data_IF_991115159628
#
_entry.id   IF_991115159628
#
_cell.length_a   1.000
_cell.length_b   1.000
_cell.length_c   1.000
_cell.angle_alpha   90.00
_cell.angle_beta   90.00
_cell.angle_gamma   90.00
#
_symmetry.space_group_name_H-M   'P 1'
#
loop_
_entity.id
_entity.type
_entity.pdbx_description
1 polymer ?
#
# COMPACT_ATOMS: atom_id res chain seq x y z
N UNK A 1 0.43 -11.52 16.69
CA UNK A 1 1.54 -11.27 17.40
C UNK A 1 0.74 -10.91 18.65
N UNK A 2 1.22 -10.80 20.02
CA UNK A 2 0.87 -9.99 20.74
C UNK A 2 1.45 -8.81 21.57
N UNK A 3 1.25 -7.84 21.98
CA UNK A 3 2.04 -6.71 22.37
C UNK A 3 3.29 -6.80 23.20
N UNK A 4 3.96 -5.99 23.05
CA UNK A 4 5.31 -5.72 24.12
C UNK A 4 4.37 -4.85 25.37
N UNK A 5 4.16 -5.13 26.02
CA UNK A 5 3.76 -4.26 27.35
C UNK A 5 4.49 -3.13 27.67
N UNK A 6 5.21 -2.94 27.07
CA UNK A 6 5.89 -1.48 27.20
C UNK A 6 5.95 -0.81 25.69
N UNK A 7 4.91 -0.96 24.85
CA UNK A 7 4.93 -0.31 23.78
C UNK A 7 3.15 0.46 23.60
N UNK A 8 3.03 1.40 22.78
CA UNK A 8 1.73 1.53 23.18
C UNK A 8 1.07 1.08 21.15
N UNK A 9 0.13 0.89 21.57
CA UNK A 9 -0.92 0.45 19.95
C UNK A 9 -0.16 0.86 19.15
N UNK A 10 -0.30 2.66 19.14
CA UNK A 10 -0.16 3.51 18.14
C UNK A 10 1.81 3.07 17.69
N UNK A 11 2.72 2.82 18.16
CA UNK A 11 3.90 2.83 18.40
C UNK A 11 4.52 1.29 17.83
N UNK A 12 3.92 0.63 17.78
CA UNK A 12 3.62 -0.88 17.42
C UNK A 12 3.02 -1.16 16.25
N UNK A 13 2.47 0.09 15.65
CA UNK A 13 1.83 0.02 14.65
C UNK A 13 2.73 0.82 13.57
N UNK A 14 3.11 1.57 14.32
CA UNK A 14 4.15 2.68 13.23
C UNK A 14 5.58 2.06 12.84
N UNK A 15 5.91 1.03 14.31
CA UNK A 15 7.52 0.25 14.03
C UNK A 15 7.35 -0.53 12.80
N UNK A 16 6.21 -0.71 11.96
CA UNK A 16 5.93 -2.13 11.25
C UNK A 16 5.11 -0.91 9.90
N UNK A 17 5.07 0.21 10.20
CA UNK A 17 4.37 0.75 8.54
C UNK A 17 5.14 1.93 7.99
N UNK A 18 5.27 2.00 6.92
CA UNK A 18 4.97 1.81 6.08
C UNK A 18 5.03 0.05 5.82
N UNK A 19 4.32 -0.44 5.10
CA UNK A 19 4.69 -1.88 4.96
C UNK A 19 5.55 -2.05 4.03
N UNK A 20 6.61 -3.00 3.94
CA UNK A 20 8.30 -2.88 2.98
C UNK A 20 7.50 -3.13 1.84
N UNK A 21 6.65 -4.41 1.80
CA UNK A 21 5.68 -5.01 0.59
C UNK A 21 5.16 -3.83 -0.66
N UNK A 22 5.01 -2.88 0.15
CA UNK A 22 4.86 -1.29 -0.84
C UNK A 22 5.63 -0.95 -0.86
N UNK A 23 6.62 -0.18 0.32
CA UNK A 23 7.96 0.41 0.22
C UNK A 23 9.15 0.06 -0.76
N UNK A 24 9.57 -1.14 -0.54
CA UNK A 24 10.77 -1.72 -0.78
C UNK A 24 11.65 -1.38 -0.07
N UNK A 25 12.72 -2.18 -0.25
CA UNK A 25 13.93 -2.19 1.06
C UNK A 25 15.35 -2.06 0.11
N UNK A 26 16.11 -1.40 0.88
CA UNK A 26 15.78 -0.58 2.05
C UNK A 26 14.85 0.43 2.28
N UNK A 27 14.15 0.16 3.57
CA UNK A 27 12.60 0.97 3.63
C UNK A 27 12.42 2.81 3.10
N UNK A 28 13.81 3.69 3.75
CA UNK A 28 13.93 4.71 3.93
C UNK A 28 14.41 5.24 1.96
N UNK A 29 15.62 4.36 1.53
CA UNK A 29 15.46 4.78 0.03
C UNK A 29 14.85 4.42 -1.08
N UNK A 30 13.94 3.27 -0.67
CA UNK A 30 12.60 2.93 -1.58
C UNK A 30 11.74 3.83 -1.44
N UNK A 31 11.38 4.72 -0.41
CA UNK A 31 10.20 5.58 -0.42
C UNK A 31 11.03 7.10 -0.88
N UNK A 32 11.94 7.19 -0.46
CA UNK A 32 13.21 8.60 -1.72
C UNK A 32 12.79 8.22 -3.00
N UNK A 33 12.91 6.71 -3.96
CA UNK A 33 13.27 6.86 -4.96
C UNK A 33 11.98 6.88 -5.60
N UNK A 34 10.76 6.56 -4.94
CA UNK A 34 9.29 6.45 -4.95
C UNK A 34 8.63 7.84 -4.98
N UNK A 35 9.26 8.96 -4.03
CA UNK A 35 8.91 9.90 -4.05
C UNK A 35 9.40 11.06 -5.53
N UNK A 36 10.78 10.33 -6.07
CA UNK A 36 11.50 11.35 -7.10
C UNK A 36 10.58 10.49 -8.53
N UNK A 37 10.19 9.52 -8.52
CA UNK A 37 9.95 9.03 -9.63
C UNK A 37 8.10 9.09 -9.59
N UNK A 38 7.73 8.80 -9.10
CA UNK A 38 5.93 8.85 -8.89
C UNK A 38 5.66 10.48 -9.37
N UNK A 39 4.80 11.01 -10.27
CA UNK A 39 4.44 11.89 -10.92
C UNK A 39 3.44 12.18 -9.82
N UNK A 40 2.58 11.05 -9.44
CA UNK A 40 1.14 11.16 -8.42
C UNK A 40 1.36 11.10 -7.43
N UNK A 41 0.71 11.47 -6.01
CA UNK A 41 1.04 10.85 -4.56
C UNK A 41 -0.13 9.80 -4.58
N UNK A 42 0.55 9.10 -4.01
CA UNK A 42 -0.56 7.63 -3.58
C UNK A 42 -1.68 7.62 -2.88
N UNK A 43 -1.57 8.85 -2.04
CA UNK A 43 -3.06 9.15 -1.16
C UNK A 43 -3.60 7.59 -0.25
N UNK A 44 -4.43 7.49 -0.41
CA UNK A 44 -4.90 5.97 0.11
C UNK A 44 -4.08 4.55 -0.25
N UNK A 45 -4.05 4.59 -1.75
CA UNK A 45 -3.08 3.77 -2.12
C UNK A 45 -1.62 3.38 -1.27
N UNK A 46 -1.51 2.33 -0.71
CA UNK A 46 -0.72 1.23 -0.34
C UNK A 46 -0.46 2.00 1.08
N UNK A 47 -1.33 2.66 1.53
CA UNK A 47 -1.39 3.31 3.28
C UNK A 47 -2.20 1.92 3.90
N UNK A 48 -1.94 2.60 5.55
CA UNK A 48 -2.99 1.32 5.93
C UNK A 48 -4.68 1.43 6.35
N UNK A 49 -5.15 0.70 6.23
CA UNK A 49 -6.42 0.61 6.90
C UNK A 49 -6.87 -0.46 7.88
N UNK A 50 -7.49 -0.22 9.08
CA UNK A 50 -7.94 -0.88 10.19
C UNK A 50 -9.15 -0.75 10.68
N UNK A 51 -8.89 -0.70 12.10
CA UNK A 51 -9.38 -0.64 13.26
C UNK A 51 -8.92 -0.91 15.03
N UNK A 52 -8.79 -0.37 15.85
CA UNK A 52 -8.52 -0.55 17.05
C UNK A 52 -9.73 -1.12 18.22
N UNK A 53 -9.99 -1.88 19.20
CA UNK A 53 -10.64 -2.56 19.82
C UNK A 53 -10.33 -1.51 21.61
N UNK A 54 -11.56 -1.44 22.42
CA UNK A 54 -11.25 -0.88 23.63
C UNK A 54 -10.49 -1.78 24.46
N UNK A 55 -9.97 -3.11 23.76
CA UNK A 55 -9.56 -4.43 24.76
C UNK A 55 -8.01 -4.31 24.24
N UNK A 56 -7.29 -2.79 23.61
CA UNK A 56 -6.07 -2.95 23.27
C UNK A 56 -5.64 -3.63 21.83
N UNK A 57 -6.44 -4.22 21.39
CA UNK A 57 -6.24 -5.08 19.75
C UNK A 57 -6.40 -4.25 18.91
N UNK A 58 -5.68 -4.65 17.86
CA UNK A 58 -6.19 -3.80 16.32
C UNK A 58 -5.61 -4.73 14.96
N UNK A 59 -6.22 -4.42 14.37
CA UNK A 59 -6.24 -5.23 12.95
C UNK A 59 -6.08 -4.04 11.86
N UNK A 60 -5.09 -4.55 10.68
CA UNK A 60 -5.01 -3.41 9.58
C UNK A 60 -4.56 -4.15 8.53
N UNK A 61 -5.14 -3.74 7.60
CA UNK A 61 -4.75 -4.54 6.14
C UNK A 61 -3.89 -3.05 5.33
N UNK A 62 -3.12 -3.42 4.55
CA UNK A 62 -2.53 -2.56 3.39
C UNK A 62 -4.24 -2.43 2.11
N UNK A 63 -4.04 -0.72 1.79
CA UNK A 63 -4.92 -0.25 1.22
C UNK A 63 -4.67 -0.54 -0.25
N UNK A 64 -4.60 -2.04 -1.08
CA UNK A 64 -4.63 -2.78 -2.00
C UNK A 64 -5.50 -3.11 -2.46
N UNK A 65 -6.14 -3.22 -3.87
CA UNK A 65 -7.02 -3.76 -4.33
C UNK A 65 -8.42 -3.03 -4.42
N UNK A 66 -7.93 -1.44 -3.81
CA UNK A 66 -8.92 -0.43 -3.72
C UNK A 66 -9.08 0.50 -4.63
N UNK A 67 -10.33 0.67 -4.84
CA UNK A 67 -10.87 2.15 -5.57
C UNK A 67 -11.28 3.23 -5.21
N UNK A 68 -11.54 4.18 -5.56
CA UNK A 68 -11.78 5.38 -5.15
C UNK A 68 -12.84 5.95 -5.58
N UNK A 69 -14.39 6.45 -5.13
CA UNK A 69 -15.55 7.15 -6.16
C UNK A 69 -15.13 8.24 -5.67
N UNK A 70 -15.30 9.00 -6.35
CA UNK A 70 -15.40 10.39 -5.96
C UNK A 70 -16.41 11.34 -7.04
N UNK A 71 -16.84 12.24 -6.35
CA UNK A 71 -17.34 13.62 -8.07
C UNK A 71 -17.44 12.72 -9.22
N UNK A 72 -18.58 11.40 -8.91
CA UNK A 72 -18.78 10.53 -10.52
C UNK A 72 -17.29 10.18 -10.89
N UNK A 73 -16.39 10.04 -10.51
CA UNK A 73 -14.89 9.49 -10.94
C UNK A 73 -14.39 8.69 -10.48
N UNK A 74 -13.95 7.14 -10.61
CA UNK A 74 -13.65 5.87 -10.39
C UNK A 74 -12.19 5.82 -9.92
N UNK A 75 -11.19 6.21 -9.46
CA UNK A 75 -9.81 6.21 -9.14
C UNK A 75 -9.34 4.56 -8.56
N UNK A 76 -8.54 4.29 -9.56
CA UNK A 76 -7.88 2.66 -9.43
C UNK A 76 -6.83 2.94 -9.77
N UNK A 77 -5.61 2.45 -8.51
CA UNK A 77 -4.17 2.70 -8.68
C UNK A 77 -3.60 1.35 -8.15
N UNK A 78 -2.75 0.79 -9.02
CA UNK A 78 -1.43 -0.33 -8.75
C UNK A 78 -0.08 -0.17 -9.12
N UNK A 79 0.40 -1.11 -8.56
CA UNK A 79 2.04 -0.98 -8.65
C UNK A 79 2.34 -2.42 -8.50
N UNK A 80 3.98 -2.54 -9.04
CA UNK A 80 4.06 -3.76 -8.78
C UNK A 80 5.91 -3.09 -7.87
N UNK A 81 6.47 -4.57 -7.61
CA UNK A 81 7.50 -4.53 -6.87
C UNK A 81 8.52 -4.96 -7.72
N UNK A 82 9.51 -3.96 -7.64
CA UNK A 82 10.85 -4.09 -8.76
C UNK A 82 11.60 -4.52 -7.92
N UNK A 83 12.47 -5.88 -8.76
CA UNK A 83 13.94 -6.03 -8.10
C UNK A 83 15.04 -6.60 -9.20
N UNK A 84 16.40 -6.59 -8.50
CA UNK A 84 17.24 -6.37 -10.00
C UNK A 84 17.23 -7.10 -11.30
N UNK A 85 16.20 -8.41 -11.25
CA UNK A 85 15.67 -9.16 -12.39
C UNK A 85 14.71 -8.91 -13.21
N UNK A 86 13.71 -7.96 -12.77
CA UNK A 86 12.66 -7.28 -13.07
C UNK A 86 12.83 -6.68 -14.65
N UNK A 87 11.98 -6.87 -15.08
CA UNK A 87 11.89 -6.45 -16.87
C UNK A 87 10.97 -5.40 -16.75
N UNK A 88 11.23 -4.46 -17.56
CA UNK A 88 10.04 -3.24 -17.44
C UNK A 88 8.59 -3.10 -17.83
N UNK A 89 8.67 -4.12 -19.16
CA UNK A 89 7.67 -4.52 -19.06
C UNK A 89 6.82 -5.32 -18.93
N UNK A 90 7.55 -6.50 -18.81
CA UNK A 90 6.32 -7.64 -17.46
C UNK A 90 5.77 -6.87 -16.13
N UNK A 91 6.70 -5.69 -16.01
CA UNK A 91 5.99 -4.94 -14.60
C UNK A 91 4.67 -4.24 -14.69
N UNK A 92 5.18 -3.43 -16.32
CA UNK A 92 4.48 -2.79 -16.26
C UNK A 92 2.99 -3.79 -16.71
N UNK A 93 2.74 -4.63 -17.18
CA UNK A 93 1.83 -5.40 -17.81
C UNK A 93 1.30 -6.39 -16.50
N UNK A 94 2.12 -6.33 -15.08
CA UNK A 94 1.51 -6.68 -14.07
C UNK A 94 0.61 -5.59 -13.33
N UNK A 95 0.75 -4.08 -13.32
CA UNK A 95 0.12 -3.13 -13.11
C UNK A 95 -1.08 -3.18 -13.44
N UNK A 96 -1.27 -3.23 -14.96
CA UNK A 96 -2.44 -2.71 -15.70
C UNK A 96 -3.31 -4.24 -15.29
N UNK A 97 -2.90 -5.53 -15.36
CA UNK A 97 -3.73 -6.48 -14.66
C UNK A 97 -4.07 -6.91 -13.07
N UNK A 98 -3.77 -5.84 -12.44
CA UNK A 98 -3.91 -5.54 -11.33
C UNK A 98 -4.93 -4.90 -11.15
N UNK A 99 -4.92 -3.16 -11.84
CA UNK A 99 -5.74 -2.01 -12.18
C UNK A 99 -7.51 -3.32 -12.81
N UNK A 100 -7.10 -3.86 -13.78
CA UNK A 100 -8.15 -4.53 -14.40
C UNK A 100 -9.51 -5.52 -13.91
N UNK A 101 -8.38 -6.19 -12.55
CA UNK A 101 -9.82 -6.53 -11.71
C UNK A 101 -10.76 -5.84 -10.54
N UNK A 102 -10.44 -4.70 -11.13
CA UNK A 102 -11.02 -3.58 -9.91
C UNK A 102 -12.23 -2.68 -10.95
N UNK A 103 -11.58 -2.71 -12.57
CA UNK A 103 -12.34 -2.22 -13.68
C UNK A 103 -13.42 -3.16 -13.59
N UNK A 104 -13.43 -4.16 -13.57
CA UNK A 104 -14.46 -5.30 -14.13
C UNK A 104 -15.77 -5.09 -13.32
N UNK A 105 -15.19 -4.47 -11.99
CA UNK A 105 -16.37 -4.52 -10.84
C UNK A 105 -17.29 -3.25 -11.08
N UNK A 106 -17.07 -2.65 -11.94
CA UNK A 106 -18.22 -1.44 -12.19
C UNK A 106 -18.72 -0.99 -13.87
N UNK A 107 -18.01 -2.30 -14.66
CA UNK A 107 -18.30 -2.84 -15.83
C UNK A 107 -19.83 -3.66 -15.56
#
# INVERSE_FOLDING_TARGET
GKFNNHTSIFETLLSGFPAGTVSGAPKIRAMEIIDELEKNKRKLYAGGIGYFTPNNEFDTCIALRTALIKNNKFYVQAGAGIVADSKPEKEYLETINKAKALMKAVD
#
